data_IF_532183322170
#
_entry.id   IF_532183322170
#
_cell.length_a   1.000
_cell.length_b   1.000
_cell.length_c   1.000
_cell.angle_alpha   90.00
_cell.angle_beta   90.00
_cell.angle_gamma   90.00
#
_symmetry.space_group_name_H-M   'P 1'
#
loop_
_entity.id
_entity.type
_entity.pdbx_description
1 polymer ?
#
# COMPACT_ATOMS: atom_id res chain seq x y z
N UNK A 1 -23.16 -33.38 46.80
CA UNK A 1 -23.08 -33.87 45.26
C UNK A 1 -24.66 -33.75 44.61
N UNK A 2 -24.90 -32.39 43.64
CA UNK A 2 -26.22 -32.54 42.67
C UNK A 2 -27.02 -33.79 42.32
N UNK A 3 -27.85 -33.99 43.15
CA UNK A 3 -28.47 -35.01 42.11
C UNK A 3 -28.93 -34.55 40.17
N UNK A 4 -28.74 -33.30 39.96
CA UNK A 4 -29.01 -33.37 38.65
C UNK A 4 -27.81 -32.88 38.29
N UNK A 5 -27.16 -33.31 36.93
CA UNK A 5 -25.77 -32.58 36.25
C UNK A 5 -26.80 -31.42 35.15
N UNK A 6 -26.14 -30.37 34.95
CA UNK A 6 -26.41 -29.14 33.47
C UNK A 6 -25.20 -29.38 32.65
N UNK A 7 -25.71 -29.19 31.84
CA UNK A 7 -24.92 -29.53 30.29
C UNK A 7 -25.23 -28.56 30.14
N UNK A 8 -24.50 -27.48 29.59
CA UNK A 8 -24.81 -26.16 28.76
C UNK A 8 -23.35 -25.94 27.91
N UNK A 9 -24.09 -25.21 26.88
CA UNK A 9 -22.84 -24.30 26.20
C UNK A 9 -22.08 -23.11 27.18
N UNK A 10 -20.60 -23.19 26.76
CA UNK A 10 -19.82 -22.74 27.51
C UNK A 10 -18.47 -22.13 26.89
N UNK A 11 -18.84 -22.51 25.82
CA UNK A 11 -17.50 -22.16 24.27
C UNK A 11 -17.36 -20.28 24.44
N UNK A 12 -16.79 -20.39 23.25
CA UNK A 12 -16.55 -19.07 22.77
C UNK A 12 -17.77 -18.30 21.71
N UNK A 13 -18.28 -17.31 21.61
CA UNK A 13 -19.09 -16.86 20.12
C UNK A 13 -18.56 -17.24 19.20
N UNK A 14 -16.94 -16.85 18.89
CA UNK A 14 -16.99 -17.12 17.51
C UNK A 14 -16.69 -18.65 16.93
N UNK A 15 -17.15 -19.76 18.17
CA UNK A 15 -16.97 -21.61 17.61
C UNK A 15 -18.60 -21.89 16.78
N UNK A 16 -18.07 -22.32 15.76
CA UNK A 16 -19.24 -22.96 15.50
C UNK A 16 -19.92 -24.14 15.35
N UNK A 17 -18.52 -25.27 15.94
CA UNK A 17 -18.66 -26.15 16.66
C UNK A 17 -18.10 -26.46 18.03
N UNK A 18 -18.91 -27.23 18.91
CA UNK A 18 -18.01 -27.36 20.65
C UNK A 18 -18.74 -28.85 21.09
N UNK A 19 -17.69 -29.64 21.50
CA UNK A 19 -17.32 -30.38 22.16
C UNK A 19 -17.49 -30.22 23.44
N UNK A 20 -19.06 -30.91 24.50
CA UNK A 20 -18.76 -30.83 25.63
C UNK A 20 -17.60 -31.68 26.34
N UNK A 21 -17.24 -31.16 27.27
CA UNK A 21 -15.74 -31.95 28.02
C UNK A 21 -15.95 -33.01 28.44
N UNK A 22 -17.09 -33.05 29.41
CA UNK A 22 -17.63 -34.63 30.09
C UNK A 22 -17.89 -35.11 29.29
N UNK A 23 -17.65 -36.92 28.74
CA UNK A 23 -18.21 -37.87 28.35
C UNK A 23 -19.35 -38.92 28.95
N UNK A 24 -18.76 -38.67 30.25
CA UNK A 24 -19.93 -39.21 31.65
C UNK A 24 -20.86 -38.03 31.93
N UNK A 25 -22.50 -38.65 31.47
CA UNK A 25 -23.36 -38.26 31.09
C UNK A 25 -24.42 -39.23 31.94
N UNK A 26 -25.58 -38.72 33.49
CA UNK A 26 -25.95 -39.25 34.26
C UNK A 26 -27.66 -39.12 33.46
N UNK A 27 -28.27 -40.12 33.94
CA UNK A 27 -29.96 -40.53 33.67
C UNK A 27 -30.51 -39.37 33.95
N UNK A 28 -30.08 -38.57 33.92
CA UNK A 28 -31.67 -37.70 34.74
C UNK A 28 -30.52 -35.91 33.96
N UNK A 29 -29.77 -35.74 33.14
CA UNK A 29 -28.50 -34.70 33.22
C UNK A 29 -30.16 -33.79 31.97
N UNK A 30 -29.83 -32.51 32.31
CA UNK A 30 -30.09 -31.08 32.09
C UNK A 30 -29.46 -30.86 30.76
N UNK A 31 -29.79 -31.05 29.43
CA UNK A 31 -29.49 -30.71 28.57
C UNK A 31 -29.96 -29.22 28.01
N UNK A 32 -29.19 -27.53 28.30
CA UNK A 32 -30.22 -26.61 28.24
C UNK A 32 -29.29 -26.03 26.51
N UNK A 33 -29.96 -25.89 25.60
CA UNK A 33 -29.60 -25.28 24.06
C UNK A 33 -29.82 -24.02 24.04
N UNK A 34 -29.15 -22.86 23.59
CA UNK A 34 -29.61 -21.59 23.28
C UNK A 34 -30.37 -21.38 22.36
N UNK A 35 -30.85 -20.68 22.29
CA UNK A 35 -31.98 -20.40 20.74
C UNK A 35 -31.16 -20.08 19.52
N UNK A 36 -30.03 -19.54 19.61
CA UNK A 36 -28.91 -19.40 18.38
C UNK A 36 -28.08 -20.71 18.42
N UNK A 37 -28.89 -21.86 18.48
CA UNK A 37 -27.95 -23.02 18.94
C UNK A 37 -28.83 -24.25 18.19
N UNK A 38 -28.40 -26.01 18.21
CA UNK A 38 -28.73 -26.73 18.56
C UNK A 38 -27.43 -27.95 19.05
N UNK A 39 -28.15 -28.81 19.84
CA UNK A 39 -27.05 -29.81 20.48
C UNK A 39 -27.25 -31.10 19.22
N UNK A 40 -26.41 -31.91 19.51
CA UNK A 40 -26.29 -33.57 18.68
C UNK A 40 -25.48 -34.64 19.53
N UNK A 41 -26.05 -35.55 20.32
CA UNK A 41 -25.77 -36.15 21.03
C UNK A 41 -24.99 -37.52 19.79
N UNK A 42 -24.07 -37.71 20.51
CA UNK A 42 -22.96 -38.61 20.03
C UNK A 42 -22.83 -40.28 20.84
N UNK A 43 -23.02 -41.04 20.38
CA UNK A 43 -22.24 -42.17 20.81
C UNK A 43 -22.46 -43.82 19.98
N UNK A 44 -20.97 -43.96 21.00
CA UNK A 44 -20.56 -44.97 20.21
C UNK A 44 -20.31 -45.21 18.87
N UNK A 45 -19.30 -43.55 18.16
CA UNK A 45 -19.65 -43.17 17.59
C UNK A 45 -20.37 -42.67 16.52
N UNK A 46 -21.72 -42.76 16.68
CA UNK A 46 -22.79 -42.59 16.15
C UNK A 46 -23.17 -41.08 16.64
N UNK A 47 -24.19 -40.61 15.82
CA UNK A 47 -24.94 -38.99 15.84
C UNK A 47 -26.49 -39.69 16.05
N UNK A 48 -27.11 -39.65 17.23
CA UNK A 48 -28.25 -40.22 17.44
C UNK A 48 -28.96 -39.24 17.51
N UNK A 49 -29.63 -38.19 18.31
CA UNK A 49 -30.12 -36.92 18.28
C UNK A 49 -30.17 -35.66 18.55
N UNK A 50 -30.70 -34.62 17.56
CA UNK A 50 -30.52 -33.76 17.78
C UNK A 50 -31.65 -32.64 18.55
N UNK A 51 -30.98 -32.15 19.52
CA UNK A 51 -32.02 -30.73 20.11
C UNK A 51 -32.26 -30.11 19.81
N UNK A 52 -33.28 -29.30 19.62
CA UNK A 52 -33.36 -27.74 19.20
C UNK A 52 -33.34 -26.89 20.10
N UNK A 53 -33.42 -25.46 20.45
CA UNK A 53 -33.32 -24.55 21.39
C UNK A 53 -33.81 -24.68 22.54
N UNK A 54 -33.88 -24.70 23.84
CA UNK A 54 -34.93 -24.94 24.62
C UNK A 54 -34.02 -25.83 26.03
N UNK A 55 -34.87 -26.18 27.00
CA UNK A 55 -34.36 -27.07 27.63
C UNK A 55 -34.91 -28.54 27.81
N UNK A 56 -34.26 -29.56 28.06
CA UNK A 56 -34.21 -31.20 27.43
C UNK A 56 -33.80 -31.91 28.39
N UNK A 57 -34.51 -33.21 29.03
CA UNK A 57 -33.91 -34.33 30.07
C UNK A 57 -33.59 -35.68 29.32
N UNK A 58 -32.02 -35.40 29.49
CA UNK A 58 -31.57 -36.68 29.09
C UNK A 58 -31.85 -37.78 29.41
N UNK A 59 -32.96 -38.88 29.40
CA UNK A 59 -33.14 -39.77 29.43
C UNK A 59 -33.23 -40.79 28.25
N UNK A 60 -32.39 -42.33 28.82
CA UNK A 60 -32.34 -43.34 27.73
C UNK A 60 -33.91 -43.63 26.83
N UNK A 61 -34.88 -43.24 27.54
CA UNK A 61 -36.11 -43.97 27.01
C UNK A 61 -36.77 -42.68 26.32
N UNK A 62 -36.52 -41.51 26.11
CA UNK A 62 -37.02 -40.62 25.85
C UNK A 62 -35.65 -39.76 24.21
N UNK A 63 -34.80 -40.97 23.93
CA UNK A 63 -33.98 -40.61 22.75
C UNK A 63 -34.02 -41.56 22.09
N UNK A 64 -34.69 -41.24 20.91
CA UNK A 64 -35.66 -42.22 20.00
C UNK A 64 -34.84 -43.12 19.00
N UNK A 65 -33.52 -42.56 18.92
CA UNK A 65 -32.71 -43.61 18.25
C UNK A 65 -31.65 -44.70 19.29
N UNK A 66 -31.44 -43.80 20.34
CA UNK A 66 -30.49 -44.93 21.62
C UNK A 66 -31.15 -45.80 22.12
N UNK A 67 -32.37 -45.60 22.53
CA UNK A 67 -34.00 -47.24 22.88
C UNK A 67 -33.61 -47.93 22.25
N UNK A 68 -33.05 -48.17 21.20
CA UNK A 68 -33.02 -49.50 19.88
C UNK A 68 -31.71 -50.18 20.49
N UNK A 69 -30.85 -49.11 21.32
CA UNK A 69 -29.35 -50.06 21.37
C UNK A 69 -29.52 -50.02 23.05
N UNK A 70 -30.10 -49.61 23.94
CA UNK A 70 -29.91 -50.07 25.32
C UNK A 70 -30.75 -50.90 25.88
N UNK A 71 -30.48 -52.44 25.47
CA UNK A 71 -31.51 -53.59 26.42
C UNK A 71 -30.09 -54.26 26.91
N UNK A 72 -29.76 -53.16 28.44
CA UNK A 72 -28.46 -54.04 28.95
C UNK A 72 -29.13 -53.81 30.51
N UNK A 73 -29.33 -54.88 31.74
CA UNK A 73 -29.82 -54.65 32.98
C UNK A 73 -28.76 -53.72 33.94
N UNK A 74 -28.46 -52.66 33.88
CA UNK A 74 -27.60 -52.34 34.32
C UNK A 74 -28.28 -51.68 35.68
N UNK A 75 -28.12 -52.15 37.07
CA UNK A 75 -28.91 -52.31 38.06
C UNK A 75 -28.58 -50.47 38.87
N UNK A 76 -29.74 -49.83 38.21
CA UNK A 76 -30.34 -48.64 38.85
C UNK A 76 -29.81 -47.20 38.70
N UNK A 77 -28.43 -47.09 38.48
CA UNK A 77 -27.75 -45.89 38.21
C UNK A 77 -26.38 -46.18 37.72
N UNK A 78 -26.45 -46.30 36.26
CA UNK A 78 -25.40 -46.29 35.27
C UNK A 78 -25.15 -44.78 34.14
N UNK A 79 -23.85 -43.82 34.41
CA UNK A 79 -24.07 -42.71 33.47
C UNK A 79 -23.39 -44.03 32.53
N UNK A 80 -24.43 -43.47 31.33
CA UNK A 80 -23.90 -43.65 29.88
C UNK A 80 -23.30 -42.85 29.03
N UNK A 81 -21.51 -43.23 28.54
CA UNK A 81 -20.52 -42.51 28.24
C UNK A 81 -21.53 -41.87 26.86
N UNK A 82 -21.45 -41.27 26.20
CA UNK A 82 -22.11 -40.03 25.19
C UNK A 82 -21.25 -38.39 25.45
N UNK A 83 -21.33 -38.14 23.90
CA UNK A 83 -20.49 -37.09 24.05
C UNK A 83 -21.58 -36.04 23.41
N UNK A 84 -21.68 -34.63 23.81
CA UNK A 84 -22.82 -33.59 23.06
C UNK A 84 -21.96 -32.65 22.43
N UNK A 85 -22.38 -32.25 21.42
CA UNK A 85 -21.97 -31.35 20.88
C UNK A 85 -23.06 -30.30 20.54
N UNK A 86 -22.38 -28.90 20.64
CA UNK A 86 -22.94 -27.54 20.13
C UNK A 86 -23.06 -27.04 19.10
N UNK A 87 -23.90 -26.70 18.38
CA UNK A 87 -23.58 -26.36 17.25
C UNK A 87 -24.22 -24.55 16.74
N UNK A 88 -23.53 -23.91 16.77
CA UNK A 88 -24.05 -22.59 16.39
C UNK A 88 -24.70 -22.44 15.51
N UNK A 89 -25.65 -21.93 15.17
CA UNK A 89 -26.54 -21.22 13.97
C UNK A 89 -26.27 -20.08 13.91
N UNK A 90 -25.56 -19.08 14.29
CA UNK A 90 -25.65 -17.61 14.39
C UNK A 90 -25.07 -17.61 12.69
N UNK A 91 -25.35 -16.51 11.99
CA UNK A 91 -24.82 -15.84 10.98
C UNK A 91 -23.20 -15.41 11.07
N UNK A 92 -22.38 -15.87 11.12
CA UNK A 92 -21.11 -15.31 10.78
C UNK A 92 -21.03 -14.81 9.18
N UNK A 93 -21.31 -12.99 9.64
CA UNK A 93 -20.91 -12.40 8.44
C UNK A 93 -19.52 -11.79 7.74
N UNK A 94 -18.49 -11.90 9.03
CA UNK A 94 -17.22 -11.26 9.11
C UNK A 94 -16.16 -11.96 8.45
N UNK A 95 -16.35 -13.01 7.88
CA UNK A 95 -15.04 -14.53 7.60
C UNK A 95 -14.51 -13.88 6.18
N UNK A 96 -13.34 -12.51 6.69
CA UNK A 96 -12.08 -12.28 5.92
C UNK A 96 -11.03 -13.25 5.25
N UNK A 97 -11.55 -12.94 3.94
CA UNK A 97 -10.37 -13.81 2.76
C UNK A 97 -9.38 -12.81 1.80
N UNK A 98 -8.87 -12.90 1.60
CA UNK A 98 -7.84 -12.37 0.86
C UNK A 98 -6.50 -13.73 -0.30
N UNK A 99 -6.32 -13.04 -1.10
CA UNK A 99 -4.92 -13.85 -2.31
C UNK A 99 -3.57 -14.19 -1.10
N UNK A 100 -3.23 -14.84 -0.89
CA UNK A 100 -2.18 -15.01 0.15
C UNK A 100 -0.57 -14.35 -0.90
N UNK A 101 -0.61 -14.48 -1.76
CA UNK A 101 0.07 -14.70 -3.36
C UNK A 101 -0.65 -14.20 -4.66
N UNK A 102 0.34 -13.25 -5.08
CA UNK A 102 -0.20 -12.00 -6.18
C UNK A 102 -0.55 -13.21 -7.47
N UNK A 103 -1.75 -12.45 -8.40
CA UNK A 103 -2.24 -13.49 -8.69
C UNK A 103 -1.36 -12.22 -10.35
N UNK A 104 -0.88 -13.18 -11.07
CA UNK A 104 0.27 -12.84 -11.99
C UNK A 104 -0.91 -13.37 -13.44
N UNK A 105 -0.60 -11.62 -14.16
CA UNK A 105 -1.97 -11.88 -15.59
C UNK A 105 -1.29 -10.72 -16.37
N UNK A 106 -1.62 -11.03 -17.73
CA UNK A 106 -1.45 -9.83 -18.61
C UNK A 106 -2.17 -8.69 -18.70
N UNK A 107 -2.51 -7.90 -18.71
CA UNK A 107 -3.69 -7.03 -19.02
C UNK A 107 -4.50 -6.74 -20.09
N UNK A 108 -5.00 -6.64 -20.73
CA UNK A 108 -5.64 -7.11 -22.10
C UNK A 108 -5.93 -6.14 -22.96
N UNK A 109 -5.82 -4.78 -22.18
CA UNK A 109 -5.96 -3.61 -23.02
C UNK A 109 -4.50 -2.92 -23.02
N UNK A 110 -3.58 -2.59 -22.80
CA UNK A 110 -2.10 -2.50 -22.29
C UNK A 110 -0.69 -4.08 -22.52
N UNK A 111 -1.44 -4.63 -22.68
CA UNK A 111 -0.51 -5.83 -22.75
C UNK A 111 0.36 -6.37 -21.95
N UNK A 112 0.23 -5.62 -21.00
CA UNK A 112 1.87 -5.34 -19.61
C UNK A 112 1.47 -6.52 -18.76
N UNK A 113 2.31 -7.69 -18.26
CA UNK A 113 2.55 -8.18 -17.24
C UNK A 113 2.13 -7.49 -15.72
N UNK A 114 1.25 -7.64 -15.12
CA UNK A 114 1.17 -6.92 -13.94
C UNK A 114 0.55 -8.21 -12.58
N UNK A 115 0.72 -8.04 -11.38
CA UNK A 115 0.73 -8.67 -10.42
C UNK A 115 -0.76 -7.81 -9.79
N UNK A 116 -1.58 -8.74 -9.31
CA UNK A 116 -2.62 -8.16 -8.88
C UNK A 116 -2.94 -9.31 -6.96
N UNK A 117 -3.81 -8.46 -6.00
CA UNK A 117 -4.22 -8.71 -4.84
C UNK A 117 -5.41 -8.69 -4.96
N UNK A 118 -6.35 -9.35 -4.19
CA UNK A 118 -7.27 -9.20 -3.34
C UNK A 118 -8.14 -10.06 -2.17
N UNK A 119 -8.98 -8.90 -1.81
CA UNK A 119 -9.27 -9.60 -0.50
C UNK A 119 -10.91 -9.28 -0.40
N UNK A 120 -11.51 -9.53 0.35
CA UNK A 120 -12.75 -9.38 0.84
C UNK A 120 -13.12 -10.09 2.19
N UNK A 121 -14.57 -10.47 2.19
CA UNK A 121 -15.55 -11.07 3.43
C UNK A 121 -16.22 -11.95 2.97
N UNK A 122 -16.69 -13.08 3.53
CA UNK A 122 -18.13 -13.65 3.62
C UNK A 122 -18.59 -13.77 4.06
N UNK A 123 -19.89 -14.38 4.06
CA UNK A 123 -20.96 -14.75 5.27
C UNK A 123 -21.65 -16.01 5.17
N UNK A 124 -21.12 -17.01 6.19
CA UNK A 124 -21.73 -18.21 6.23
C UNK A 124 -22.62 -18.18 7.76
N UNK A 125 -23.61 -19.29 7.42
CA UNK A 125 -24.44 -20.00 8.13
C UNK A 125 -24.24 -21.78 8.85
N UNK A 126 -24.12 -22.20 9.81
CA UNK A 126 -24.51 -23.61 9.87
C UNK A 126 -25.71 -24.06 9.31
N UNK A 127 -26.41 -24.89 8.00
CA UNK A 127 -27.83 -24.63 8.00
C UNK A 127 -28.17 -26.95 8.76
N UNK A 128 -27.14 -27.31 8.27
CA UNK A 128 -27.32 -29.05 8.56
C UNK A 128 -26.42 -29.14 9.13
N UNK A 129 -26.60 -29.08 10.82
CA UNK A 129 -25.65 -29.66 12.09
C UNK A 129 -25.27 -31.09 11.86
N UNK A 130 -25.96 -31.93 11.57
CA UNK A 130 -25.27 -33.08 11.42
C UNK A 130 -24.51 -33.30 10.28
N UNK A 131 -24.69 -32.84 8.92
CA UNK A 131 -23.51 -32.94 8.30
C UNK A 131 -22.38 -32.20 8.40
N UNK A 132 -22.76 -30.70 9.14
CA UNK A 132 -21.36 -30.13 9.19
C UNK A 132 -20.22 -30.61 10.07
N UNK A 133 -21.24 -31.73 11.22
CA UNK A 133 -19.87 -32.02 12.18
C UNK A 133 -19.52 -33.34 11.53
N UNK A 134 -20.01 -34.20 10.91
CA UNK A 134 -19.64 -35.53 10.46
C UNK A 134 -18.63 -35.28 9.04
N UNK A 135 -18.94 -34.52 8.73
CA UNK A 135 -18.54 -34.15 7.27
C UNK A 135 -16.88 -33.02 7.22
N UNK A 136 -16.91 -32.25 8.22
CA UNK A 136 -16.04 -31.19 8.53
C UNK A 136 -15.08 -30.90 9.86
N UNK A 137 -16.18 -31.31 11.06
CA UNK A 137 -15.28 -31.06 12.03
C UNK A 137 -14.62 -32.61 12.49
N UNK A 138 -15.13 -33.73 12.22
CA UNK A 138 -14.58 -34.45 12.28
C UNK A 138 -14.20 -35.20 14.00
N UNK A 139 -13.03 -34.85 14.72
CA UNK A 139 -12.56 -35.42 16.06
C UNK A 139 -12.10 -34.21 16.74
N UNK A 140 -12.18 -32.93 15.85
CA UNK A 140 -11.55 -31.86 16.43
C UNK A 140 -12.55 -30.80 17.49
N UNK A 141 -12.15 -31.16 18.65
CA UNK A 141 -13.22 -30.67 19.98
C UNK A 141 -13.83 -29.27 20.02
N UNK A 142 -13.44 -28.66 19.34
CA UNK A 142 -13.55 -27.33 18.90
C UNK A 142 -13.31 -27.16 17.57
N UNK A 143 -14.35 -26.32 16.59
CA UNK A 143 -14.00 -25.93 15.34
C UNK A 143 -14.45 -24.95 15.28
N UNK A 144 -14.06 -23.43 15.06
CA UNK A 144 -14.24 -22.19 14.81
C UNK A 144 -13.82 -21.70 13.06
N UNK A 145 -13.58 -20.68 13.73
CA UNK A 145 -13.28 -19.60 11.96
C UNK A 145 -11.92 -19.44 11.72
N UNK A 146 -11.26 -19.93 12.04
CA UNK A 146 -9.51 -19.90 11.55
C UNK A 146 -9.81 -21.62 10.95
N UNK A 147 -10.20 -22.84 11.66
CA UNK A 147 -10.40 -23.97 11.37
C UNK A 147 -11.15 -23.96 9.76
N UNK A 148 -12.17 -23.57 9.59
CA UNK A 148 -13.16 -23.06 8.37
C UNK A 148 -12.23 -22.31 7.31
N UNK A 149 -11.40 -21.16 7.76
CA UNK A 149 -10.85 -20.30 6.42
C UNK A 149 -9.87 -21.16 6.02
N UNK A 150 -8.68 -22.46 7.07
CA UNK A 150 -7.68 -23.11 6.48
C UNK A 150 -8.39 -24.10 5.82
N UNK A 151 -10.15 -25.01 5.98
CA UNK A 151 -10.35 -25.65 5.16
C UNK A 151 -10.53 -25.16 3.61
N UNK A 152 -11.52 -24.15 3.57
CA UNK A 152 -11.73 -24.07 2.30
C UNK A 152 -10.90 -22.62 1.52
N UNK A 153 -9.78 -22.34 1.79
CA UNK A 153 -8.76 -21.99 1.59
C UNK A 153 -8.18 -22.20 0.35
N UNK A 154 -8.11 -23.31 -0.19
CA UNK A 154 -8.07 -24.01 -1.56
C UNK A 154 -9.36 -23.29 -2.62
N UNK A 155 -10.51 -23.83 -1.79
CA UNK A 155 -11.84 -23.12 -3.18
C UNK A 155 -12.04 -21.96 -2.98
N UNK A 156 -11.37 -21.17 -1.82
CA UNK A 156 -12.18 -19.57 -2.44
C UNK A 156 -10.97 -19.05 -3.13
N UNK A 157 -9.76 -18.94 -3.02
CA UNK A 157 -8.22 -18.99 -3.77
C UNK A 157 -8.95 -19.47 -5.07
N UNK A 158 -9.09 -20.15 -5.35
CA UNK A 158 -9.12 -21.01 -6.85
C UNK A 158 -10.18 -20.31 -7.51
N UNK A 159 -11.70 -19.69 -6.80
CA UNK A 159 -12.56 -19.63 -7.38
C UNK A 159 -12.76 -18.23 -7.96
N UNK A 160 -11.67 -17.64 -6.67
CA UNK A 160 -11.38 -15.75 -6.85
C UNK A 160 -10.78 -15.49 -7.85
N UNK A 161 -9.49 -16.31 -8.05
CA UNK A 161 -8.28 -16.18 -9.10
C UNK A 161 -9.06 -16.31 -10.55
N UNK A 162 -9.67 -17.60 -11.10
CA UNK A 162 -10.43 -18.18 -11.72
C UNK A 162 -11.15 -17.08 -12.36
N UNK A 163 -12.08 -16.62 -11.88
CA UNK A 163 -13.04 -15.49 -12.13
C UNK A 163 -12.95 -13.97 -12.37
N UNK A 164 -11.70 -13.72 -11.40
CA UNK A 164 -10.85 -12.30 -12.13
C UNK A 164 -10.09 -12.67 -13.34
N UNK A 165 -9.41 -13.81 -13.25
CA UNK A 165 -8.39 -13.70 -14.47
C UNK A 165 -9.44 -13.95 -15.53
N UNK A 166 -10.38 -14.94 -15.87
CA UNK A 166 -11.39 -14.52 -16.88
C UNK A 166 -12.43 -13.55 -17.14
N UNK A 167 -12.62 -12.77 -15.90
CA UNK A 167 -13.34 -11.48 -16.15
C UNK A 167 -12.09 -10.72 -17.16
N UNK A 168 -11.34 -10.46 -16.78
CA UNK A 168 -10.38 -9.20 -17.42
C UNK A 168 -9.85 -10.11 -18.70
N UNK A 169 -9.83 -11.18 -19.19
CA UNK A 169 -9.47 -11.81 -20.32
C UNK A 169 -10.50 -11.97 -21.04
N UNK A 170 -11.61 -12.18 -21.18
CA UNK A 170 -12.42 -12.51 -21.76
C UNK A 170 -13.56 -11.18 -21.85
N UNK A 171 -13.68 -10.39 -20.94
CA UNK A 171 -14.47 -9.13 -21.24
C UNK A 171 -13.69 -8.03 -21.97
N UNK A 172 -11.87 -8.30 -21.80
CA UNK A 172 -10.82 -7.33 -22.29
C UNK A 172 -11.31 -6.17 -21.61
N UNK A 173 -11.40 -6.23 -20.17
CA UNK A 173 -11.69 -5.29 -19.30
C UNK A 173 -10.03 -5.27 -19.11
N UNK A 174 -9.11 -3.69 -18.64
CA UNK A 174 -7.99 -3.62 -17.53
C UNK A 174 -8.23 -3.82 -16.41
N UNK A 175 -7.14 -4.23 -15.75
CA UNK A 175 -6.80 -4.55 -14.44
C UNK A 175 -7.18 -3.16 -13.60
N UNK A 176 -7.16 -2.00 -14.27
CA UNK A 176 -7.10 -0.10 -13.46
C UNK A 176 -8.70 -0.19 -13.73
N UNK A 177 -9.97 -1.22 -14.54
CA UNK A 177 -11.27 -0.90 -14.50
C UNK A 177 -11.88 -1.62 -13.80
N UNK A 178 -11.30 -2.80 -13.44
CA UNK A 178 -12.15 -4.23 -12.81
C UNK A 178 -12.57 -3.60 -11.38
N UNK A 179 -12.28 -2.91 -10.96
CA UNK A 179 -12.91 -2.04 -9.40
C UNK A 179 -14.18 -1.55 -9.82
N UNK A 180 -14.69 -1.48 -10.98
CA UNK A 180 -15.85 -1.37 -10.97
C UNK A 180 -17.21 -2.34 -11.32
N UNK A 181 -16.48 -3.80 -11.49
CA UNK A 181 -17.24 -4.89 -11.46
C UNK A 181 -17.05 -5.80 -10.37
N UNK A 182 -16.93 -5.26 -8.71
CA UNK A 182 -16.91 -6.05 -8.00
C UNK A 182 -17.72 -6.51 -7.06
N UNK A 183 -19.08 -6.23 -7.43
CA UNK A 183 -20.60 -6.69 -7.30
C UNK A 183 -21.06 -7.70 -8.08
N UNK A 184 -20.48 -7.75 -9.64
CA UNK A 184 -20.61 -8.86 -10.47
C UNK A 184 -19.86 -10.15 -10.13
N UNK A 185 -18.43 -9.71 -10.01
CA UNK A 185 -17.34 -10.64 -9.30
C UNK A 185 -17.77 -11.64 -8.04
N UNK A 186 -18.55 -10.89 -7.39
CA UNK A 186 -18.61 -11.06 -5.92
C UNK A 186 -19.84 -12.21 -6.18
N UNK A 187 -21.29 -11.96 -6.70
CA UNK A 187 -21.99 -13.01 -6.60
C UNK A 187 -21.50 -14.14 -7.95
N UNK A 188 -21.14 -13.82 -8.55
CA UNK A 188 -20.27 -15.26 -9.56
C UNK A 188 -19.63 -16.09 -8.84
N UNK A 189 -18.43 -15.71 -7.72
CA UNK A 189 -18.13 -16.14 -7.04
C UNK A 189 -18.75 -17.36 -6.19
N UNK A 190 -19.69 -16.54 -5.28
CA UNK A 190 -20.67 -16.64 -4.10
C UNK A 190 -21.28 -17.88 -4.88
N UNK A 191 -22.22 -17.93 -6.41
CA UNK A 191 -22.87 -19.10 -6.95
C UNK A 191 -21.96 -20.06 -7.39
N UNK A 192 -20.70 -19.83 -7.57
CA UNK A 192 -20.06 -21.06 -7.53
C UNK A 192 -19.14 -21.68 -6.74
N UNK A 193 -19.23 -21.32 -5.46
CA UNK A 193 -19.12 -21.76 -4.34
C UNK A 193 -20.49 -22.41 -3.52
N UNK A 194 -21.41 -21.83 -3.42
CA UNK A 194 -23.05 -22.40 -2.94
C UNK A 194 -22.98 -23.76 -2.85
N UNK A 195 -22.83 -24.51 -4.19
CA UNK A 195 -23.00 -26.04 -4.26
C UNK A 195 -21.89 -26.27 -3.35
N UNK A 196 -20.54 -26.42 -3.68
CA UNK A 196 -19.67 -27.13 -2.76
C UNK A 196 -19.35 -27.16 -1.13
N UNK A 197 -20.25 -25.72 -0.58
CA UNK A 197 -20.79 -25.56 0.83
C UNK A 197 -21.36 -26.22 1.87
N UNK A 198 -22.53 -26.19 0.45
CA UNK A 198 -23.76 -27.00 1.14
C UNK A 198 -23.76 -28.46 1.04
N UNK A 199 -22.67 -29.10 0.38
CA UNK A 199 -22.35 -30.09 0.44
C UNK A 199 -21.68 -30.65 2.09
N UNK A 200 -21.55 -29.75 2.64
CA UNK A 200 -20.96 -29.76 3.91
C UNK A 200 -21.79 -29.40 5.09
N UNK A 201 -23.09 -28.80 4.56
CA UNK A 201 -23.88 -28.36 5.35
C UNK A 201 -24.02 -26.94 5.73
N UNK A 202 -23.08 -25.98 5.50
CA UNK A 202 -22.91 -24.32 5.53
C UNK A 202 -23.58 -23.88 4.52
N UNK A 203 -24.55 -23.04 4.75
CA UNK A 203 -24.92 -21.90 3.66
C UNK A 203 -24.04 -20.66 3.24
N UNK A 204 -23.51 -20.69 2.73
CA UNK A 204 -22.94 -19.38 1.80
C UNK A 204 -23.95 -18.12 1.82
N UNK A 205 -23.97 -17.30 2.51
CA UNK A 205 -25.18 -15.90 2.77
C UNK A 205 -24.47 -14.89 2.16
N UNK A 206 -23.94 -14.74 1.88
CA UNK A 206 -23.03 -13.36 0.99
C UNK A 206 -21.53 -14.00 0.54
N UNK A 207 -20.78 -13.74 -0.26
CA UNK A 207 -19.32 -13.45 -0.51
C UNK A 207 -19.01 -11.78 -1.46
N UNK A 208 -18.29 -10.82 -0.30
CA UNK A 208 -17.65 -9.81 -1.16
C UNK A 208 -16.13 -10.15 -1.41
N UNK A 209 -16.02 -9.43 -2.63
CA UNK A 209 -14.76 -8.67 -3.00
C UNK A 209 -14.57 -7.26 -2.97
N UNK A 210 -14.10 -7.17 -1.57
CA UNK A 210 -14.04 -5.95 -1.28
C UNK A 210 -13.27 -4.27 -2.46
N UNK A 211 -11.74 -5.33 -2.30
CA UNK A 211 -10.76 -4.48 -3.33
C UNK A 211 -10.41 -5.31 -4.14
N UNK A 212 -9.41 -4.91 -5.69
CA UNK A 212 -8.46 -5.73 -6.09
C UNK A 212 -7.48 -4.27 -6.37
N UNK A 213 -6.65 -4.83 -5.46
CA UNK A 213 -5.01 -3.81 -5.96
C UNK A 213 -4.19 -4.24 -6.53
N UNK A 214 -2.96 -3.41 -6.88
CA UNK A 214 -1.99 -3.64 -7.48
C UNK A 214 -0.72 -3.28 -6.86
N UNK A 215 0.15 -4.28 -5.45
CA UNK A 215 1.15 -4.06 -5.28
C UNK A 215 1.95 -2.52 -5.96
N UNK A 216 2.08 -1.28 -5.18
CA UNK A 216 2.43 0.03 -5.66
C UNK A 216 4.31 -0.33 -5.68
N UNK A 217 4.61 -1.37 -5.12
CA UNK A 217 5.72 -1.72 -5.80
C UNK A 217 6.28 -2.17 -6.76
N UNK A 218 5.25 -2.49 -7.57
CA UNK A 218 5.80 -3.37 -8.88
C UNK A 218 6.04 -2.41 -9.99
N UNK A 219 7.26 -2.32 -10.21
CA UNK A 219 7.92 -1.02 -11.27
C UNK A 219 6.93 -1.10 -13.11
N UNK A 220 6.37 -2.43 -13.12
CA UNK A 220 5.63 -1.82 -14.63
C UNK A 220 4.19 -0.95 -14.11
N UNK A 221 4.07 -0.96 -13.12
CA UNK A 221 2.75 -0.64 -12.87
C UNK A 221 2.88 1.12 -12.81
N UNK A 222 3.79 1.31 -12.21
CA UNK A 222 4.34 2.56 -12.36
C UNK A 222 5.00 3.27 -13.43
N UNK A 223 6.03 2.70 -14.47
CA UNK A 223 5.72 3.57 -15.50
C UNK A 223 4.29 3.08 -16.37
N UNK A 224 3.16 2.47 -15.97
CA UNK A 224 2.06 2.15 -16.72
C UNK A 224 1.42 3.79 -16.55
N UNK A 225 1.47 4.39 -15.05
CA UNK A 225 1.18 5.07 -14.47
C UNK A 225 1.26 6.40 -15.06
N UNK A 226 2.77 6.55 -15.14
CA UNK A 226 3.47 7.62 -15.25
C UNK A 226 3.20 7.62 -17.26
N UNK A 227 3.21 6.49 -18.02
CA UNK A 227 2.82 6.48 -19.14
C UNK A 227 1.20 7.10 -19.41
N UNK A 228 0.49 6.58 -18.57
CA UNK A 228 -1.17 7.42 -19.09
C UNK A 228 -1.13 8.48 -18.42
N UNK A 229 -0.65 9.32 -17.08
CA UNK A 229 -0.77 10.44 -17.18
C UNK A 229 0.01 11.35 -18.24
N UNK A 230 1.01 11.02 -18.67
CA UNK A 230 1.81 11.76 -19.96
C UNK A 230 1.07 11.64 -20.90
N UNK A 231 0.30 10.68 -21.30
CA UNK A 231 -0.28 10.39 -22.50
C UNK A 231 -1.39 11.59 -22.42
N UNK A 232 -2.05 11.07 -20.85
CA UNK A 232 -3.49 12.52 -20.63
C UNK A 232 -2.95 13.54 -20.74
N UNK A 233 -1.93 14.02 -20.34
CA UNK A 233 -1.26 15.54 -20.20
C UNK A 233 -0.91 15.80 -22.27
N UNK A 234 -0.72 15.25 -23.03
CA UNK A 234 -0.43 14.90 -24.38
C UNK A 234 -1.91 15.56 -24.80
N UNK A 235 -2.90 14.87 -24.07
CA UNK A 235 -4.25 14.88 -24.82
C UNK A 235 -4.75 16.31 -24.26
N UNK A 236 -4.80 16.58 -22.95
CA UNK A 236 -4.82 17.96 -22.63
C UNK A 236 -4.49 19.08 -23.01
N UNK A 237 -3.16 19.13 -23.31
CA UNK A 237 -2.50 20.43 -23.66
C UNK A 237 -2.98 20.44 -25.21
N UNK A 238 -2.59 19.29 -25.93
CA UNK A 238 -3.37 19.30 -27.29
C UNK A 238 -1.80 18.60 -28.20
N UNK A 239 -0.78 18.32 -27.45
CA UNK A 239 0.46 18.11 -28.65
C UNK A 239 0.83 16.58 -28.69
N UNK A 240 1.33 16.02 -29.67
CA UNK A 240 1.86 14.46 -29.71
C UNK A 240 3.28 14.41 -28.99
N UNK A 241 3.57 13.41 -29.31
CA UNK A 241 4.88 12.52 -28.69
C UNK A 241 6.33 13.25 -29.66
N UNK A 242 5.64 13.52 -31.21
CA UNK A 242 6.72 13.58 -32.26
C UNK A 242 7.21 15.52 -31.89
N UNK A 243 5.94 15.58 -31.40
CA UNK A 243 5.94 17.68 -31.49
C UNK A 243 6.69 17.42 -30.07
N UNK A 244 6.10 16.87 -28.64
CA UNK A 244 7.34 16.71 -27.50
C UNK A 244 8.67 16.94 -27.77
N UNK A 245 8.82 15.30 -28.35
CA UNK A 245 10.77 15.52 -28.95
C UNK A 245 11.19 16.76 -29.81
N UNK A 246 10.30 17.39 -30.40
CA UNK A 246 10.56 18.67 -31.19
C UNK A 246 11.33 19.56 -30.81
N UNK A 247 10.09 20.01 -29.41
CA UNK A 247 10.24 20.84 -28.39
C UNK A 247 11.82 20.63 -27.54
N UNK A 248 11.40 19.07 -26.88
CA UNK A 248 12.98 18.75 -26.29
C UNK A 248 14.00 18.67 -26.60
N UNK A 249 14.14 18.60 -28.05
CA UNK A 249 15.38 18.79 -28.61
C UNK A 249 16.19 20.35 -29.01
N UNK A 250 14.78 21.59 -29.23
CA UNK A 250 15.05 22.62 -29.06
C UNK A 250 15.39 23.37 -27.78
N UNK A 251 15.01 22.98 -26.72
CA UNK A 251 15.32 23.55 -25.78
C UNK A 251 16.64 22.82 -25.28
N UNK A 252 16.81 21.35 -25.45
CA UNK A 252 18.83 21.32 -25.36
C UNK A 252 19.36 21.74 -25.96
N UNK A 253 19.08 22.23 -26.98
CA UNK A 253 20.25 22.96 -27.97
C UNK A 253 19.89 24.56 -27.96
N UNK A 254 19.38 25.05 -27.60
CA UNK A 254 18.77 26.32 -26.75
C UNK A 254 19.78 26.22 -25.50
N UNK A 255 20.19 25.23 -24.62
CA UNK A 255 20.22 25.34 -23.42
C UNK A 255 21.77 24.60 -23.26
N UNK A 256 21.95 24.22 -24.72
CA UNK A 256 24.10 23.89 -24.80
C UNK A 256 24.44 24.81 -25.97
N UNK A 257 24.60 26.10 -25.27
CA UNK A 257 25.70 26.65 -26.78
C UNK A 257 26.69 26.39 -26.67
N UNK A 258 27.49 25.52 -26.14
CA UNK A 258 28.46 25.38 -26.19
C UNK A 258 28.60 24.09 -27.00
N UNK A 259 27.99 23.25 -27.60
CA UNK A 259 28.11 21.98 -28.56
C UNK A 259 28.69 22.87 -30.03
N UNK A 260 29.87 22.93 -30.55
CA UNK A 260 30.37 23.38 -31.82
C UNK A 260 29.93 22.61 -33.56
N UNK A 261 28.69 21.62 -32.96
CA UNK A 261 28.13 21.40 -34.03
C UNK A 261 26.60 21.79 -34.14
N UNK A 262 25.79 22.38 -33.25
CA UNK A 262 24.59 23.49 -33.31
C UNK A 262 24.12 24.29 -34.78
N UNK A 263 25.76 24.85 -35.25
CA UNK A 263 25.24 25.34 -36.43
C UNK A 263 24.72 24.65 -37.75
N UNK A 264 25.30 23.26 -37.97
CA UNK A 264 24.41 22.59 -38.79
C UNK A 264 23.04 21.98 -38.24
N UNK A 265 23.28 21.38 -37.38
CA UNK A 265 21.53 20.90 -37.14
C UNK A 265 20.69 21.17 -36.30
N UNK A 266 21.08 22.90 -36.04
CA UNK A 266 19.59 23.78 -35.86
C UNK A 266 19.04 24.58 -36.82
N UNK A 267 19.90 24.89 -38.35
CA UNK A 267 19.32 24.83 -39.26
C UNK A 267 18.65 24.27 -40.05
N UNK A 268 19.04 22.85 -39.55
CA UNK A 268 18.56 21.71 -40.77
C UNK A 268 16.51 21.16 -41.00
N UNK A 269 16.40 21.41 -39.37
CA UNK A 269 15.12 21.07 -39.15
C UNK A 269 14.15 22.46 -39.56
N UNK A 270 14.99 23.74 -39.37
CA UNK A 270 13.90 25.26 -39.45
C UNK A 270 13.82 25.27 -41.05
N UNK A 271 14.80 24.30 -41.83
CA UNK A 271 14.75 24.40 -43.06
C UNK A 271 13.66 23.43 -43.77
N UNK A 272 13.49 22.24 -43.31
CA UNK A 272 12.81 21.56 -43.65
C UNK A 272 11.32 21.75 -44.06
N UNK A 273 10.47 23.02 -42.97
CA UNK A 273 9.12 22.82 -43.86
C UNK A 273 9.17 24.15 -43.82
N UNK A 274 10.23 25.27 -44.48
CA UNK A 274 9.78 26.30 -44.77
C UNK A 274 10.27 26.90 -46.75
N UNK A 275 10.16 25.55 -47.18
CA UNK A 275 10.66 25.49 -48.71
C UNK A 275 9.74 26.54 -49.79
N UNK A 276 8.82 26.68 -49.47
CA UNK A 276 7.65 27.24 -49.68
C UNK A 276 7.84 29.15 -50.21
N UNK A 277 8.36 29.64 -50.06
CA UNK A 277 7.84 31.42 -49.38
C UNK A 277 9.60 31.94 -49.69
N UNK A 278 10.74 31.20 -50.22
CA UNK A 278 11.79 32.73 -50.34
C UNK A 278 11.85 33.13 -51.23
N UNK A 279 10.56 34.09 -51.83
CA UNK A 279 10.82 35.05 -52.90
C UNK A 279 10.57 36.24 -52.23
N UNK A 280 10.18 36.55 -51.89
CA UNK A 280 9.25 37.70 -51.47
C UNK A 280 10.03 38.93 -50.05
N UNK A 281 10.35 38.05 -49.27
CA UNK A 281 10.90 38.93 -48.05
C UNK A 281 12.09 39.64 -47.98
N UNK A 282 12.73 39.25 -48.75
CA UNK A 282 14.69 39.89 -49.02
C UNK A 282 14.21 41.11 -49.58
N UNK A 283 13.09 42.06 -50.37
CA UNK A 283 13.12 43.54 -50.57
C UNK A 283 12.51 44.50 -49.63
N UNK A 284 11.59 43.72 -48.90
CA UNK A 284 11.69 45.09 -47.53
C UNK A 284 11.83 45.01 -46.39
N UNK A 285 13.60 44.13 -46.28
CA UNK A 285 14.38 44.31 -45.11
C UNK A 285 15.34 45.34 -45.14
N UNK A 286 15.37 46.13 -46.07
CA UNK A 286 16.58 46.96 -46.81
C UNK A 286 15.90 48.20 -46.08
N UNK A 287 14.77 48.51 -46.17
CA UNK A 287 14.31 50.26 -45.11
C UNK A 287 14.40 50.13 -43.85
N UNK A 288 14.64 49.21 -43.03
CA UNK A 288 14.23 49.35 -41.52
C UNK A 288 15.50 49.57 -40.64
N UNK A 289 16.65 49.93 -41.34
CA UNK A 289 18.16 50.01 -40.98
C UNK A 289 18.51 51.24 -40.51
N UNK A 290 18.12 52.26 -41.38
CA UNK A 290 17.54 53.79 -40.59
C UNK A 290 17.32 54.32 -39.70
N UNK A 291 16.34 53.53 -38.81
CA UNK A 291 15.85 53.93 -37.61
C UNK A 291 15.71 53.47 -36.26
N UNK A 292 16.75 52.65 -36.74
CA UNK A 292 16.99 52.05 -35.10
C UNK A 292 18.14 53.11 -34.19
N UNK A 293 17.83 53.97 -33.52
CA UNK A 293 18.22 54.96 -32.32
C UNK A 293 18.39 54.16 -31.18
N UNK A 294 19.18 53.14 -30.65
CA UNK A 294 19.34 52.63 -29.35
C UNK A 294 20.23 53.30 -28.88
N UNK A 295 20.14 54.58 -27.91
CA UNK A 295 20.70 54.70 -26.80
C UNK A 295 21.16 53.72 -25.81
N UNK A 296 21.42 52.64 -25.56
CA UNK A 296 22.35 51.87 -24.25
C UNK A 296 23.17 52.57 -24.32
N UNK A 297 23.18 52.76 -23.02
CA UNK A 297 24.44 52.80 -21.89
C UNK A 297 25.19 51.86 -21.80
N UNK A 298 26.42 52.01 -22.43
CA UNK A 298 27.56 50.24 -21.95
C UNK A 298 28.76 51.24 -21.01
N UNK A 299 29.26 50.32 -20.53
CA UNK A 299 30.17 50.14 -19.08
C UNK A 299 30.93 49.02 -19.98
N UNK A 300 32.64 49.25 -19.89
CA UNK A 300 33.50 48.15 -19.78
C UNK A 300 33.68 47.54 -18.66
N UNK A 301 34.31 46.14 -19.18
CA UNK A 301 34.39 45.33 -18.14
C UNK A 301 35.99 45.52 -16.95
N UNK A 302 36.11 46.00 -15.53
CA UNK A 302 36.72 45.99 -15.28
C UNK A 302 38.20 44.78 -15.24
N UNK A 303 37.93 43.78 -15.45
CA UNK A 303 39.05 42.82 -15.82
C UNK A 303 39.42 42.33 -16.72
N UNK A 304 38.35 42.50 -18.22
CA UNK A 304 38.93 42.24 -19.38
C UNK A 304 38.66 43.61 -20.54
N UNK A 305 38.32 44.55 -19.65
CA UNK A 305 38.01 45.91 -20.93
C UNK A 305 36.63 45.59 -21.99
N UNK A 306 36.20 44.21 -22.17
CA UNK A 306 34.85 43.95 -22.31
C UNK A 306 34.08 45.19 -22.64
N UNK A 307 32.92 45.56 -23.73
CA UNK A 307 31.71 45.90 -23.22
C UNK A 307 30.57 45.47 -22.90
N UNK A 308 30.13 45.99 -21.68
CA UNK A 308 29.25 45.56 -21.24
C UNK A 308 27.71 46.51 -21.44
N UNK A 309 27.00 46.33 -21.53
CA UNK A 309 25.37 46.99 -21.03
C UNK A 309 25.28 47.01 -19.92
N UNK A 310 24.71 48.49 -19.14
CA UNK A 310 24.54 48.51 -18.05
C UNK A 310 23.99 47.74 -16.71
N UNK A 311 22.93 47.16 -17.80
CA UNK A 311 21.57 46.11 -17.26
C UNK A 311 22.49 44.79 -16.76
N UNK A 312 23.57 44.71 -17.34
CA UNK A 312 23.94 42.72 -17.45
C UNK A 312 24.87 43.26 -15.87
N UNK A 313 24.59 42.38 -15.50
CA UNK A 313 25.26 41.99 -13.69
C UNK A 313 26.87 41.35 -14.11
N UNK A 314 26.83 40.43 -15.49
CA UNK A 314 28.06 39.65 -15.60
C UNK A 314 28.40 40.11 -17.00
N UNK A 315 29.96 39.77 -16.81
CA UNK A 315 30.20 40.15 -18.79
C UNK A 315 30.46 38.29 -18.80
N UNK A 316 29.47 38.48 -20.43
CA UNK A 316 29.71 37.43 -21.39
C UNK A 316 30.88 37.31 -21.44
N UNK A 317 32.02 37.31 -21.62
CA UNK A 317 33.13 37.01 -22.11
C UNK A 317 34.37 36.73 -20.64
N UNK A 318 34.08 37.08 -19.92
CA UNK A 318 35.06 36.62 -18.78
C UNK A 318 34.31 36.38 -17.17
N UNK A 319 32.96 36.30 -17.47
CA UNK A 319 32.52 35.92 -16.33
C UNK A 319 32.68 36.93 -15.47
N UNK A 320 32.99 38.15 -15.25
CA UNK A 320 33.11 38.93 -14.09
C UNK A 320 32.04 39.80 -13.63
N UNK A 321 31.85 39.26 -12.33
CA UNK A 321 30.00 40.48 -11.97
C UNK A 321 30.85 41.93 -11.98
N UNK A 322 29.86 42.64 -12.29
CA UNK A 322 29.63 43.96 -12.56
C UNK A 322 28.14 44.43 -11.90
N UNK A 323 27.58 43.79 -11.21
CA UNK A 323 26.70 44.70 -10.58
C UNK A 323 26.71 45.40 -9.54
N UNK A 324 25.96 46.41 -9.17
CA UNK A 324 26.06 47.42 -8.38
C UNK A 324 26.30 47.17 -6.91
N UNK A 325 27.07 47.76 -6.34
CA UNK A 325 27.70 47.34 -5.03
C UNK A 325 27.00 48.15 -3.99
N UNK A 326 25.30 47.50 -3.87
CA UNK A 326 24.85 48.70 -2.22
C UNK A 326 23.99 47.49 -1.63
N UNK A 327 24.15 46.29 -2.09
CA UNK A 327 23.10 45.37 -0.99
C UNK A 327 24.70 43.79 -1.31
N UNK A 328 25.78 44.20 -0.44
CA UNK A 328 26.83 43.16 -0.50
C UNK A 328 26.58 42.87 1.24
N UNK A 329 25.78 41.44 1.36
CA UNK A 329 25.67 41.19 2.89
C UNK A 329 27.30 40.14 2.89
N UNK A 330 28.17 40.19 2.77
CA UNK A 330 29.38 39.43 2.93
C UNK A 330 29.83 38.28 4.02
N UNK A 331 29.38 37.11 3.71
CA UNK A 331 29.84 35.92 4.70
C UNK A 331 31.46 35.72 4.77
N UNK A 332 31.75 34.78 5.87
CA UNK A 332 32.98 34.26 5.91
C UNK A 332 33.23 32.78 5.54
N UNK A 333 33.37 32.19 4.94
CA UNK A 333 33.57 31.11 4.27
C UNK A 333 34.23 29.99 5.67
N UNK A 334 33.28 28.89 6.12
CA UNK A 334 33.51 28.07 7.40
C UNK A 334 34.98 27.01 6.97
N UNK A 335 35.51 26.85 6.12
CA UNK A 335 36.87 26.24 5.71
C UNK A 335 37.92 27.07 5.72
N UNK A 336 37.77 28.21 5.13
CA UNK A 336 39.10 28.66 4.59
C UNK A 336 39.12 30.16 5.13
N UNK A 337 38.00 30.58 5.36
CA UNK A 337 37.92 31.95 6.19
C UNK A 337 38.08 33.23 5.45
N UNK A 338 37.45 33.01 3.54
CA UNK A 338 37.58 34.25 2.43
C UNK A 338 36.12 34.26 2.67
N UNK A 339 36.00 35.74 2.32
CA UNK A 339 34.86 36.79 2.41
C UNK A 339 34.71 36.93 1.50
N UNK A 340 33.43 36.24 1.25
CA UNK A 340 32.42 36.57 -0.58
C UNK A 340 31.22 36.49 -0.34
N UNK A 341 30.58 36.99 -1.02
CA UNK A 341 28.71 36.78 -1.21
C UNK A 341 27.98 36.13 -1.02
N UNK A 342 26.70 36.05 -0.42
CA UNK A 342 25.95 35.27 -0.09
C UNK A 342 25.05 34.38 -1.26
N UNK A 343 25.01 35.04 -2.55
CA UNK A 343 24.34 34.63 -3.71
C UNK A 343 25.47 33.65 -4.54
N UNK A 344 26.32 33.30 -4.00
CA UNK A 344 27.83 32.29 -4.68
C UNK A 344 27.39 31.45 -4.24
N UNK A 345 26.98 29.81 -4.71
CA UNK A 345 27.19 28.32 -4.38
C UNK A 345 28.32 27.73 -3.36
N UNK A 346 29.34 28.49 -4.29
CA UNK A 346 30.68 27.77 -3.90
C UNK A 346 31.63 28.81 -3.17
N UNK A 347 32.36 28.69 -2.60
CA UNK A 347 33.48 29.66 -1.74
C UNK A 347 34.50 29.33 -2.95
N UNK A 348 34.53 30.73 -3.44
CA UNK A 348 35.38 31.39 -4.95
C UNK A 348 37.07 30.90 -4.49
N UNK A 349 37.58 30.98 -3.06
CA UNK A 349 38.86 30.37 -3.09
C UNK A 349 38.82 29.06 -3.20
N UNK A 350 38.43 28.25 -1.82
CA UNK A 350 38.65 26.57 -1.63
C UNK A 350 37.53 25.88 -2.64
N UNK A 351 36.53 26.20 -3.42
CA UNK A 351 35.75 25.43 -3.52
C UNK A 351 34.67 24.51 -2.87
N UNK A 352 34.67 25.06 -1.79
CA UNK A 352 33.59 23.88 -0.66
C UNK A 352 31.97 24.89 -1.08
N UNK A 353 31.15 23.93 -0.69
CA UNK A 353 29.89 24.44 -1.18
C UNK A 353 29.65 25.37 0.48
N UNK A 354 28.99 26.45 -0.19
CA UNK A 354 28.12 27.53 0.49
C UNK A 354 26.70 26.79 1.99
N UNK A 355 26.91 26.27 2.51
CA UNK A 355 26.01 26.29 3.86
C UNK A 355 25.48 26.75 4.60
N UNK A 356 24.31 27.62 4.48
CA UNK A 356 23.69 28.73 4.67
C UNK A 356 23.48 28.13 6.18
N UNK A 357 23.30 29.20 7.49
CA UNK A 357 22.64 28.76 8.55
C UNK A 357 21.34 29.70 7.70
N UNK A 358 19.97 28.62 8.38
CA UNK A 358 18.79 29.63 8.39
C UNK A 358 18.22 30.13 8.92
N UNK A 359 18.69 30.91 10.20
CA UNK A 359 19.02 32.01 10.99
C UNK A 359 19.42 33.17 10.19
N UNK A 360 20.85 33.32 10.39
CA UNK A 360 21.78 34.38 10.30
C UNK A 360 22.30 33.99 9.17
N UNK A 361 22.40 33.00 7.95
CA UNK A 361 22.97 32.94 6.56
C UNK A 361 24.22 32.64 6.51
N UNK A 362 25.22 32.99 8.12
CA UNK A 362 26.55 32.61 7.77
C UNK A 362 26.91 31.03 7.40
N UNK A 363 28.01 30.97 6.68
CA UNK A 363 28.32 29.53 6.05
C UNK A 363 28.91 28.96 7.53
N UNK A 364 28.32 27.82 7.52
CA UNK A 364 28.45 26.81 8.89
C UNK A 364 29.25 25.54 8.07
N UNK A 365 29.99 24.90 8.65
CA UNK A 365 30.84 23.48 8.31
C UNK A 365 29.97 22.51 7.95
N UNK A 366 30.20 21.73 6.95
CA UNK A 366 29.58 20.96 6.76
C UNK A 366 29.12 19.74 7.97
N UNK A 367 27.97 19.34 8.27
CA UNK A 367 27.51 18.32 9.52
C UNK A 367 28.13 18.93 10.48
N UNK A 368 27.40 20.18 11.28
CA UNK A 368 27.66 20.67 12.47
C UNK A 368 26.49 20.48 12.72
N UNK A 369 26.33 20.67 13.83
CA UNK A 369 24.65 20.68 14.46
C UNK A 369 24.70 22.18 15.09
N UNK A 370 25.52 22.97 15.13
CA UNK A 370 24.79 23.88 15.55
C UNK A 370 25.82 25.28 14.55
N UNK A 371 25.13 26.63 14.41
CA UNK A 371 25.77 27.58 13.78
C UNK A 371 26.55 28.14 14.77
N UNK A 372 28.12 28.25 13.99
CA UNK A 372 28.79 28.75 15.01
C UNK A 372 28.48 30.15 15.31
N UNK A 373 28.08 31.20 14.87
CA UNK A 373 27.90 32.54 14.71
C UNK A 373 26.09 33.00 15.63
N UNK A 374 25.26 31.89 15.88
CA UNK A 374 23.93 32.53 16.01
C UNK A 374 23.50 31.24 16.82
N UNK A 375 23.99 30.53 17.11
CA UNK A 375 23.75 29.21 18.20
C UNK A 375 22.71 28.44 17.66
N UNK A 376 21.92 28.46 16.80
CA UNK A 376 20.94 27.87 15.61
C UNK A 376 21.35 26.90 15.83
N UNK A 377 20.44 25.69 15.30
CA UNK A 377 20.32 24.28 15.23
C UNK A 377 20.59 24.36 13.78
N UNK A 378 21.33 23.13 13.34
CA UNK A 378 21.52 23.35 11.62
C UNK A 378 20.47 21.55 11.74
N UNK A 379 19.85 22.29 10.52
CA UNK A 379 18.50 21.27 10.02
C UNK A 379 19.32 19.66 9.21
N UNK A 380 19.26 18.59 9.86
CA UNK A 380 19.29 17.54 9.26
C UNK A 380 18.64 16.95 8.12
N UNK A 381 18.79 16.26 7.28
CA UNK A 381 18.76 15.84 5.53
C UNK A 381 18.10 14.48 6.73
N UNK A 382 16.65 14.16 6.11
CA UNK A 382 16.05 12.67 6.24
C UNK A 382 17.17 11.76 5.91
N UNK A 383 17.18 10.51 6.69
CA UNK A 383 18.14 9.29 5.75
C UNK A 383 17.53 8.94 4.50
N UNK A 384 16.34 8.56 4.29
CA UNK A 384 15.23 7.92 3.52
C UNK A 384 15.49 8.84 2.25
N UNK A 385 14.25 10.16 2.33
CA UNK A 385 14.21 10.95 1.22
C UNK A 385 15.07 12.14 1.26
N UNK A 386 15.93 12.78 1.97
CA UNK A 386 16.44 13.91 1.62
C UNK A 386 15.88 15.21 2.52
N UNK A 387 15.05 15.10 2.62
CA UNK A 387 14.36 16.40 2.76
C UNK A 387 14.88 16.45 4.47
N UNK A 388 14.96 18.00 4.71
CA UNK A 388 15.53 19.33 5.74
C UNK A 388 14.62 18.67 6.39
N UNK A 389 14.82 18.38 7.93
CA UNK A 389 13.92 17.80 8.61
C UNK A 389 14.23 19.22 9.80
N UNK A 390 12.98 20.12 10.12
CA UNK A 390 12.68 20.82 11.49
C UNK A 390 13.14 19.94 12.73
N UNK A 391 13.40 20.86 13.63
CA UNK A 391 13.76 20.34 14.98
C UNK A 391 12.75 19.37 15.50
N UNK A 392 13.21 18.09 16.28
CA UNK A 392 12.48 17.51 16.98
C UNK A 392 11.42 16.40 16.69
N UNK A 393 10.92 16.48 15.10
CA UNK A 393 9.93 16.01 14.40
C UNK A 393 10.10 14.17 14.77
N UNK A 394 8.84 13.58 14.97
CA UNK A 394 8.68 11.84 15.30
C UNK A 394 8.78 10.95 14.34
N UNK A 395 8.68 12.09 13.13
CA UNK A 395 8.21 11.48 11.87
C UNK A 395 8.72 12.26 10.53
N UNK A 396 8.86 11.92 9.48
CA UNK A 396 9.48 12.56 8.12
C UNK A 396 8.15 13.04 8.22
N UNK A 397 8.03 14.64 7.57
CA UNK A 397 6.70 14.94 7.09
C UNK A 397 6.13 14.53 5.54
N UNK A 398 7.81 14.24 4.60
CA UNK A 398 7.35 13.99 3.14
C UNK A 398 7.43 13.13 3.45
N UNK A 399 8.08 11.79 3.71
CA UNK A 399 8.20 10.07 3.54
C UNK A 399 7.60 9.10 4.55
N UNK A 400 7.11 9.83 5.60
CA UNK A 400 6.73 9.21 6.67
C UNK A 400 7.27 8.37 7.55
N UNK A 401 8.91 8.39 7.08
CA UNK A 401 9.63 7.30 7.72
C UNK A 401 9.86 7.94 9.79
N UNK A 402 9.96 7.00 10.09
CA UNK A 402 9.92 7.35 12.00
C UNK A 402 11.32 7.93 11.61
N UNK A 403 11.79 8.85 12.80
CA UNK A 403 12.61 9.15 13.31
C UNK A 403 13.21 9.17 14.39
N UNK A 404 12.66 8.25 15.26
CA UNK A 404 12.81 7.57 16.70
C UNK A 404 13.01 5.99 16.40
N UNK A 405 14.60 5.92 17.04
CA UNK A 405 14.94 4.58 17.21
C UNK A 405 13.96 3.91 18.15
N UNK A 406 13.55 2.23 17.61
CA UNK A 406 12.86 1.64 18.40
C UNK A 406 13.43 0.41 18.74
N UNK A 407 13.57 -0.07 19.40
CA UNK A 407 14.10 -1.33 19.83
C UNK A 407 13.03 -2.71 18.98
N UNK A 408 14.03 -3.46 17.94
CA UNK A 408 13.39 -4.55 17.15
C UNK A 408 12.82 -5.59 18.12
N UNK A 409 12.61 -5.57 19.37
CA UNK A 409 12.47 -6.66 20.06
C UNK A 409 10.87 -6.28 20.65
N UNK A 410 11.00 -4.94 21.76
CA UNK A 410 10.27 -4.93 22.52
C UNK A 410 9.11 -3.40 22.08
N UNK A 411 9.72 -2.90 21.03
CA UNK A 411 9.06 -1.50 20.57
C UNK A 411 9.40 -0.35 21.39
N UNK A 412 9.92 -0.40 22.38
CA UNK A 412 10.61 0.57 22.98
C UNK A 412 11.38 1.89 22.55
N UNK A 413 10.80 3.27 22.41
CA UNK A 413 11.65 4.46 22.02
C UNK A 413 13.15 4.16 22.94
N UNK A 414 14.09 3.85 22.13
CA UNK A 414 15.64 4.32 22.46
C UNK A 414 16.26 5.52 21.99
N UNK A 415 16.65 6.11 23.57
CA UNK A 415 17.08 7.57 23.32
C UNK A 415 18.34 7.49 23.62
N UNK A 416 19.51 8.29 22.77
CA UNK A 416 20.73 8.22 22.46
C UNK A 416 21.22 7.04 21.88
N UNK A 417 22.62 6.77 22.12
CA UNK A 417 23.52 5.49 21.40
C UNK A 417 23.59 4.45 22.20
N UNK A 418 22.96 3.42 22.77
CA UNK A 418 23.09 2.84 23.82
C UNK A 418 22.88 1.30 22.59
N UNK A 419 24.28 0.51 23.24
CA UNK A 419 24.30 -1.20 22.50
C UNK A 419 23.49 -1.75 22.66
N UNK A 420 22.71 -1.62 24.12
CA UNK A 420 21.87 -2.45 24.26
C UNK A 420 20.73 -1.90 24.78
N UNK A 421 19.44 -2.55 24.27
CA UNK A 421 17.81 -1.64 24.61
C UNK A 421 17.60 -2.13 26.68
N UNK A 422 17.75 -1.05 27.26
CA UNK A 422 17.50 -0.78 28.51
C UNK A 422 16.51 -1.51 29.15
N UNK A 423 15.14 -2.19 28.48
CA UNK A 423 13.99 -2.32 28.83
C UNK A 423 14.43 -4.08 28.56
N UNK A 424 14.84 -4.75 27.05
CA UNK A 424 14.39 -6.05 27.05
C UNK A 424 16.09 -6.57 26.91
N UNK A 425 16.96 -5.85 26.66
CA UNK A 425 18.66 -6.53 26.60
C UNK A 425 19.20 -6.65 25.37
N UNK A 426 18.43 -6.57 24.73
CA UNK A 426 18.83 -6.65 22.79
C UNK A 426 19.18 -5.62 22.37
N UNK A 427 20.02 -6.75 21.04
CA UNK A 427 21.12 -5.31 20.75
C UNK A 427 20.83 -4.24 19.88
N UNK A 428 20.71 -3.12 19.94
CA UNK A 428 20.77 -2.13 19.19
C UNK A 428 21.25 -2.20 17.77
#
# INVERSE_FOLDING_TARGET
MAIIEVVKYNGNPDVFAWKYPSEELGTWTQLIVNESQEAILFKGGQALDLFPAGRHTLETANIPLLNNIINLPFGGRSPFAAEVWYINKIFSLDVKWGTPSPIQLQDPKYNIFVTLRSFGQFGIQIEDSRRFLMKLVGTLPVFDKDNLLNFFRGLYLTKAKDTISSYLVHKKISVLEINAYLIELSEHIKENMIPIMSEYGIKLVNFYVNDINIPEDDSTVKKLKEALAKRAEMDIIGYNYAQERSFDTLEGAATNPGSSQTGLMGAGIGLGMGVGMGGIIGSQFSGIAENINTTTKTKNCPKCNAIIEIEKKFCSECGYYAGNAKDKKEITCSNCNYKYDETVKFCPECGTPYNPCPECKEDVKMGADNCHKCGSLMPKPCANCGTLLKEKMKFCPECGISLIKRCSNCNVEIKGTPKFCPECGNKI
#
